data_IF_582340633376
#
_entry.id   IF_582340633376
#
_cell.length_a   1.000
_cell.length_b   1.000
_cell.length_c   1.000
_cell.angle_alpha   90.00
_cell.angle_beta   90.00
_cell.angle_gamma   90.00
#
_symmetry.space_group_name_H-M   'P 1'
#
loop_
_entity.id
_entity.type
_entity.pdbx_description
1 polymer ?
#
# COMPACT_ATOMS: atom_id res chain seq x y z
N UNK A 1 16.24 -54.52 -29.06
CA UNK A 1 17.66 -53.43 -29.60
C UNK A 1 17.00 -52.26 -29.31
N UNK A 2 18.32 -52.08 -28.32
CA UNK A 2 17.81 -50.32 -27.79
C UNK A 2 19.31 -49.23 -28.52
N UNK A 3 18.50 -48.31 -28.75
CA UNK A 3 19.48 -47.58 -29.92
C UNK A 3 19.84 -46.32 -28.89
N UNK A 4 21.80 -46.87 -28.28
CA UNK A 4 21.96 -45.58 -27.50
C UNK A 4 22.33 -44.37 -28.65
N UNK A 5 21.53 -43.34 -27.64
CA UNK A 5 21.95 -42.07 -28.46
C UNK A 5 23.17 -41.61 -27.66
N UNK A 6 24.23 -40.97 -28.72
CA UNK A 6 25.54 -39.87 -28.64
C UNK A 6 25.75 -39.18 -27.29
N UNK A 7 26.30 -38.99 -26.53
CA UNK A 7 26.69 -38.15 -25.37
C UNK A 7 26.28 -36.57 -25.65
N UNK A 8 26.34 -36.36 -27.02
CA UNK A 8 26.53 -35.26 -27.46
C UNK A 8 24.74 -34.33 -27.49
N UNK A 9 24.04 -35.49 -28.24
CA UNK A 9 22.92 -35.01 -28.40
C UNK A 9 22.01 -34.58 -26.56
N UNK A 10 22.17 -35.19 -25.66
CA UNK A 10 21.31 -35.21 -24.10
C UNK A 10 21.85 -33.62 -23.79
N UNK A 11 23.18 -33.25 -24.03
CA UNK A 11 23.84 -31.82 -23.60
C UNK A 11 22.73 -31.00 -24.08
N UNK A 12 22.36 -31.15 -25.62
CA UNK A 12 22.33 -29.78 -26.09
C UNK A 12 20.37 -30.05 -25.62
N UNK A 13 19.65 -30.72 -25.65
CA UNK A 13 18.45 -30.96 -24.65
C UNK A 13 18.30 -30.72 -23.22
N UNK A 14 19.38 -30.32 -22.50
CA UNK A 14 19.50 -29.95 -21.12
C UNK A 14 20.19 -28.61 -21.14
N UNK A 15 20.45 -27.80 -22.09
CA UNK A 15 20.96 -26.62 -22.19
C UNK A 15 19.83 -26.13 -23.25
N UNK A 16 19.00 -26.46 -23.64
CA UNK A 16 17.84 -25.43 -24.16
C UNK A 16 16.75 -25.58 -22.87
N UNK A 17 16.66 -26.01 -21.75
CA UNK A 17 15.60 -26.02 -20.61
C UNK A 17 16.46 -24.98 -19.86
N UNK A 18 17.43 -23.94 -20.09
CA UNK A 18 17.94 -23.62 -18.89
C UNK A 18 18.03 -21.80 -19.01
N UNK A 19 17.54 -21.03 -20.50
CA UNK A 19 16.98 -20.25 -20.50
C UNK A 19 16.10 -19.70 -20.81
N UNK A 20 15.15 -19.47 -20.50
CA UNK A 20 14.47 -18.14 -19.81
C UNK A 20 13.04 -18.14 -19.67
N UNK A 21 13.02 -18.95 -18.92
CA UNK A 21 11.42 -19.10 -17.94
C UNK A 21 11.46 -17.50 -16.54
N UNK A 22 12.13 -16.92 -16.62
CA UNK A 22 11.94 -15.78 -15.26
C UNK A 22 12.42 -14.28 -16.61
N UNK A 23 11.85 -13.41 -16.04
CA UNK A 23 11.62 -12.07 -16.65
C UNK A 23 11.32 -11.43 -18.04
N UNK A 24 9.84 -11.40 -17.69
CA UNK A 24 8.95 -10.47 -18.61
C UNK A 24 7.75 -9.63 -17.98
N UNK A 25 7.99 -9.71 -16.60
CA UNK A 25 6.32 -8.33 -15.77
C UNK A 25 7.26 -7.43 -15.24
N UNK A 26 8.29 -7.26 -15.93
CA UNK A 26 8.87 -5.87 -15.74
C UNK A 26 9.70 -5.11 -16.71
N UNK A 27 9.28 -5.38 -18.12
CA UNK A 27 9.28 -4.94 -18.84
C UNK A 27 8.29 -3.97 -19.70
N UNK A 28 6.70 -4.46 -19.85
CA UNK A 28 5.94 -4.08 -20.22
C UNK A 28 5.21 -2.80 -19.35
N UNK A 29 5.42 -2.96 -18.05
CA UNK A 29 5.20 -1.49 -17.35
C UNK A 29 6.53 -0.48 -17.59
N UNK A 30 7.23 -0.64 -18.48
CA UNK A 30 8.40 0.60 -18.40
C UNK A 30 8.55 1.58 -19.46
N UNK A 31 8.00 3.36 -19.40
CA UNK A 31 7.95 4.00 -20.05
C UNK A 31 9.44 4.48 -20.04
N UNK A 32 10.32 5.47 -21.30
CA UNK A 32 11.16 5.83 -21.38
C UNK A 32 10.78 7.20 -20.64
N UNK A 33 9.92 7.82 -20.86
CA UNK A 33 9.30 8.95 -20.09
C UNK A 33 9.75 8.89 -18.93
N UNK A 34 8.37 7.95 -18.02
CA UNK A 34 7.90 8.14 -16.97
C UNK A 34 8.70 6.74 -15.70
N UNK A 35 9.56 6.65 -16.53
CA UNK A 35 9.41 5.18 -15.53
C UNK A 35 8.80 3.95 -15.24
N UNK A 36 7.63 3.56 -14.75
CA UNK A 36 6.86 2.93 -14.39
C UNK A 36 5.38 4.02 -15.20
N UNK A 37 4.93 2.98 -15.98
CA UNK A 37 3.33 3.48 -16.88
C UNK A 37 2.16 3.63 -16.10
N UNK A 38 2.07 4.94 -16.11
CA UNK A 38 1.00 5.11 -15.07
C UNK A 38 -0.46 5.39 -16.14
N UNK A 39 -1.65 5.25 -15.39
CA UNK A 39 -2.77 5.20 -16.15
C UNK A 39 -3.13 4.23 -17.36
N UNK A 40 -2.63 3.22 -17.04
CA UNK A 40 -2.74 1.97 -18.29
C UNK A 40 -4.35 1.39 -17.97
N UNK A 41 -5.37 1.64 -18.79
CA UNK A 41 -6.88 0.80 -18.94
C UNK A 41 -6.55 -0.48 -18.05
N UNK A 42 -6.80 -1.20 -16.70
CA UNK A 42 -7.06 -2.23 -16.43
C UNK A 42 -8.43 -2.62 -15.74
N UNK A 43 -8.92 -3.73 -16.39
CA UNK A 43 -10.56 -3.84 -16.10
C UNK A 43 -10.51 -4.38 -13.74
N UNK A 44 -8.84 -4.63 -13.48
CA UNK A 44 -9.00 -4.84 -12.06
C UNK A 44 -8.96 -4.05 -11.05
N UNK A 45 -8.64 -2.20 -11.70
CA UNK A 45 -8.66 -0.85 -11.86
C UNK A 45 -9.21 0.17 -12.10
N UNK A 46 -8.79 1.36 -12.07
CA UNK A 46 -9.43 2.20 -13.01
C UNK A 46 -9.09 2.03 -14.20
N UNK A 47 -10.14 1.49 -15.13
CA UNK A 47 -10.15 1.44 -16.56
C UNK A 47 -10.18 2.71 -17.50
N UNK A 48 -9.99 3.44 -17.16
CA UNK A 48 -10.07 4.85 -17.61
C UNK A 48 -10.88 5.01 -19.45
N UNK A 49 -11.82 4.63 -19.17
CA UNK A 49 -13.01 4.17 -19.73
C UNK A 49 -14.32 4.47 -19.47
N UNK A 50 -14.72 3.72 -18.21
CA UNK A 50 -16.12 3.96 -17.61
C UNK A 50 -16.17 4.65 -15.92
N UNK A 51 -17.15 5.39 -15.92
CA UNK A 51 -17.34 6.49 -14.75
C UNK A 51 -16.17 7.81 -15.02
N UNK A 52 -16.17 8.18 -16.18
CA UNK A 52 -15.28 8.97 -16.54
C UNK A 52 -15.58 10.18 -16.56
N UNK A 53 -17.39 10.49 -16.22
CA UNK A 53 -18.01 11.70 -15.93
C UNK A 53 -18.22 11.69 -14.11
N UNK A 54 -17.43 10.77 -14.06
CA UNK A 54 -17.81 11.19 -12.14
C UNK A 54 -16.18 10.91 -11.34
N UNK A 55 -15.84 12.18 -11.72
CA UNK A 55 -14.65 12.64 -10.79
C UNK A 55 -14.92 12.84 -10.02
N UNK A 56 -14.13 12.86 -8.84
CA UNK A 56 -13.87 13.63 -7.39
C UNK A 56 -13.75 14.58 -7.13
N UNK A 57 -15.21 15.02 -6.50
CA UNK A 57 -16.00 16.42 -6.22
C UNK A 57 -15.68 17.15 -5.73
N UNK A 58 -14.23 17.04 -4.90
CA UNK A 58 -14.08 17.37 -3.53
C UNK A 58 -14.48 17.49 -2.23
N UNK A 59 -15.46 16.64 -2.30
CA UNK A 59 -16.69 17.45 -0.97
C UNK A 59 -15.71 17.42 0.47
N UNK A 60 -16.70 18.40 1.06
CA UNK A 60 -15.84 18.58 2.39
C UNK A 60 -16.32 16.90 3.39
N UNK A 61 -17.83 16.29 2.85
CA UNK A 61 -18.08 14.85 3.45
C UNK A 61 -16.78 13.77 4.05
N UNK A 62 -15.96 13.91 3.07
CA UNK A 62 -14.91 12.55 3.32
C UNK A 62 -14.05 13.03 4.42
N UNK A 63 -14.14 14.23 4.87
CA UNK A 63 -12.80 14.76 5.58
C UNK A 63 -13.44 15.29 7.08
N UNK A 64 -15.21 14.97 6.92
CA UNK A 64 -16.12 16.12 7.86
C UNK A 64 -16.56 15.42 8.71
N UNK A 65 -16.26 15.53 10.18
CA UNK A 65 -17.05 14.56 11.27
C UNK A 65 -18.72 14.91 11.60
N UNK A 66 -19.70 14.35 10.75
CA UNK A 66 -20.60 14.75 11.25
C UNK A 66 -21.35 14.44 12.12
N UNK A 67 -21.03 13.49 12.92
CA UNK A 67 -21.37 13.65 14.13
C UNK A 67 -21.65 14.31 15.24
N UNK A 68 -22.54 14.70 16.29
CA UNK A 68 -22.63 15.20 17.09
C UNK A 68 -21.50 15.74 18.02
N UNK A 69 -20.97 16.54 18.76
CA UNK A 69 -19.76 16.96 19.76
C UNK A 69 -19.58 16.03 20.49
N UNK A 70 -20.97 15.87 21.39
CA UNK A 70 -21.16 14.92 22.08
C UNK A 70 -21.28 13.13 22.30
N UNK A 71 -20.85 12.79 20.90
CA UNK A 71 -20.90 11.39 20.48
C UNK A 71 -19.47 11.06 19.55
N UNK A 72 -18.55 12.36 19.77
CA UNK A 72 -17.92 11.75 19.16
C UNK A 72 -16.40 10.74 20.02
N UNK A 73 -16.58 11.06 20.78
CA UNK A 73 -15.86 10.24 21.97
C UNK A 73 -15.94 9.80 21.96
N UNK A 74 -17.13 9.14 21.52
CA UNK A 74 -18.01 7.31 21.32
C UNK A 74 -16.99 6.60 20.74
N UNK A 75 -16.40 7.16 19.62
CA UNK A 75 -15.92 6.69 18.48
C UNK A 75 -14.84 5.46 19.10
N UNK A 76 -14.64 4.56 18.63
CA UNK A 76 -13.41 3.20 19.28
C UNK A 76 -13.38 3.37 20.91
N UNK A 77 -14.29 4.20 21.83
CA UNK A 77 -14.63 3.74 22.82
C UNK A 77 -14.32 2.32 23.35
N UNK A 78 -15.16 1.80 22.73
CA UNK A 78 -15.15 0.02 23.02
C UNK A 78 -13.94 -0.28 22.32
N UNK A 79 -12.96 -0.55 23.86
CA UNK A 79 -11.70 -1.29 22.91
C UNK A 79 -12.17 -2.70 22.33
N UNK A 80 -11.95 -2.75 21.15
CA UNK A 80 -12.02 -3.96 20.73
C UNK A 80 -10.86 -4.56 19.65
N UNK A 81 -10.56 -5.70 19.99
CA UNK A 81 -9.22 -6.17 18.86
C UNK A 81 -8.87 -5.73 18.10
N UNK A 82 -7.84 -5.62 17.29
CA UNK A 82 -7.64 -5.63 16.12
C UNK A 82 -7.86 -6.76 14.53
N UNK A 83 -8.25 -5.90 13.56
CA UNK A 83 -8.68 -7.15 12.57
C UNK A 83 -7.89 -7.40 11.50
N UNK A 84 -6.93 -7.83 11.35
CA UNK A 84 -6.62 -7.65 10.00
C UNK A 84 -7.03 -9.27 9.06
N UNK A 85 -7.75 -8.91 7.94
CA UNK A 85 -7.84 -9.58 7.05
C UNK A 85 -7.15 -9.50 5.21
N UNK A 86 -6.49 -10.58 5.18
CA UNK A 86 -5.55 -9.98 3.79
C UNK A 86 -6.24 -11.32 2.36
N UNK A 87 -6.37 -10.51 1.06
CA UNK A 87 -7.16 -11.07 0.34
C UNK A 87 -5.79 -11.14 -0.66
N UNK A 88 -6.21 -12.32 -1.39
CA UNK A 88 -5.13 -12.77 -2.76
C UNK A 88 -5.18 -11.47 -4.07
N UNK A 89 -4.32 -10.82 -4.26
CA UNK A 89 -3.64 -9.82 -4.57
C UNK A 89 -3.61 -10.49 -6.08
N UNK A 90 -4.10 -10.15 -7.35
CA UNK A 90 -3.81 -10.44 -8.59
C UNK A 90 -2.38 -10.12 -9.09
N UNK A 91 -2.25 -10.79 -9.95
CA UNK A 91 -0.32 -11.07 -10.21
C UNK A 91 -0.06 -9.48 -10.75
N UNK A 92 -0.98 -8.74 -11.41
CA UNK A 92 -0.90 -7.31 -11.94
C UNK A 92 -0.70 -5.70 -10.91
N UNK A 93 -1.14 -6.58 -9.44
CA UNK A 93 -0.52 -5.49 -8.51
C UNK A 93 0.81 -5.01 -8.31
N UNK A 94 0.92 -3.79 -7.94
CA UNK A 94 2.02 -3.06 -8.35
C UNK A 94 2.64 -2.32 -7.16
N UNK A 95 1.50 -1.65 -6.66
CA UNK A 95 2.09 -0.51 -5.77
C UNK A 95 2.22 -1.46 -4.25
N UNK A 96 3.50 -0.58 -3.62
CA UNK A 96 3.95 -0.64 -2.23
C UNK A 96 3.77 -0.20 -1.21
N UNK A 97 2.89 0.85 -1.35
CA UNK A 97 2.89 1.89 -0.35
C UNK A 97 1.89 1.39 0.57
N UNK A 98 1.96 2.17 2.20
CA UNK A 98 1.40 1.97 3.46
C UNK A 98 0.59 3.05 3.25
N UNK A 99 -0.96 3.40 2.99
CA UNK A 99 -2.19 3.69 3.03
C UNK A 99 -3.34 3.79 4.35
N UNK A 100 -2.91 4.48 5.27
CA UNK A 100 -3.56 5.18 6.57
C UNK A 100 -4.97 5.61 6.05
N UNK A 101 -6.00 4.82 6.91
CA UNK A 101 -7.39 5.42 6.63
C UNK A 101 -7.32 5.45 7.78
N UNK A 102 -8.49 6.83 8.17
CA UNK A 102 -9.42 7.39 9.80
C UNK A 102 -10.45 8.03 9.34
N UNK A 103 -11.67 7.26 10.08
CA UNK A 103 -12.82 7.80 10.06
C UNK A 103 -12.40 9.37 10.36
N UNK A 104 -13.03 10.26 9.72
CA UNK A 104 -13.69 11.92 10.29
C UNK A 104 -13.69 11.86 11.87
N UNK A 105 -14.18 11.21 12.22
CA UNK A 105 -15.04 11.02 13.33
C UNK A 105 -14.00 10.43 14.65
N UNK A 106 -12.90 9.79 14.43
CA UNK A 106 -11.97 9.28 15.54
C UNK A 106 -11.36 10.21 16.35
N UNK A 107 -10.90 9.16 17.04
CA UNK A 107 -10.54 10.21 18.33
C UNK A 107 -9.17 10.69 17.81
N UNK A 108 -9.08 11.95 17.46
CA UNK A 108 -7.73 12.93 17.01
C UNK A 108 -6.28 12.28 17.58
N UNK A 109 -6.68 12.03 18.91
CA UNK A 109 -4.84 12.00 19.24
C UNK A 109 -4.78 10.03 18.98
N UNK A 110 -5.61 9.35 18.56
CA UNK A 110 -5.32 8.24 18.06
C UNK A 110 -5.37 8.54 16.51
N UNK A 111 -5.52 9.02 15.79
CA UNK A 111 -5.28 9.74 14.53
C UNK A 111 -3.80 10.13 14.61
N UNK A 112 -3.51 11.39 15.20
CA UNK A 112 -2.03 11.73 15.21
C UNK A 112 -1.57 10.52 16.13
N UNK A 113 -1.46 9.89 16.96
CA UNK A 113 -0.45 8.51 17.32
C UNK A 113 -0.36 7.89 16.10
N UNK A 114 -1.34 7.44 15.35
CA UNK A 114 -1.22 6.48 13.90
C UNK A 114 -0.11 7.23 13.32
N UNK A 115 -0.24 8.44 12.68
CA UNK A 115 0.62 9.60 11.83
C UNK A 115 1.80 9.42 12.46
N UNK A 116 1.85 9.55 13.64
CA UNK A 116 3.53 9.91 13.99
C UNK A 116 4.28 8.52 13.60
N UNK A 117 2.98 7.46 13.71
CA UNK A 117 3.86 6.28 13.41
C UNK A 117 4.30 5.72 12.28
N UNK A 118 3.04 5.93 11.34
CA UNK A 118 3.30 6.02 9.78
C UNK A 118 4.63 6.77 9.04
N UNK A 119 4.60 8.07 9.60
CA UNK A 119 5.62 8.90 8.75
C UNK A 119 6.92 8.95 9.77
N UNK A 120 7.06 8.21 10.81
CA UNK A 120 8.07 7.74 11.48
C UNK A 120 8.63 6.63 11.07
N UNK A 121 7.75 5.40 10.27
CA UNK A 121 8.54 4.06 10.02
C UNK A 121 8.13 3.93 8.37
N UNK A 122 7.94 4.84 7.49
CA UNK A 122 7.96 4.34 6.20
C UNK A 122 7.55 5.55 5.36
N UNK A 123 8.72 6.36 4.17
CA UNK A 123 8.62 7.78 3.55
C UNK A 123 6.45 7.13 2.60
N UNK A 124 7.24 5.90 1.99
CA UNK A 124 5.88 5.51 0.82
C UNK A 124 4.78 4.98 1.42
N UNK A 125 4.19 6.39 2.68
CA UNK A 125 2.48 6.02 3.04
C UNK A 125 1.89 7.07 2.11
N UNK A 126 0.22 7.38 2.82
CA UNK A 126 -0.81 8.02 2.21
C UNK A 126 -1.68 7.60 3.42
N UNK A 127 -1.97 9.05 4.21
CA UNK A 127 -2.91 9.38 5.02
C UNK A 127 -4.12 10.14 4.48
N UNK A 128 -5.18 9.80 4.73
CA UNK A 128 -6.31 10.14 4.21
C UNK A 128 -7.55 9.56 4.94
N UNK A 129 -8.45 10.80 5.19
CA UNK A 129 -9.77 10.16 5.94
C UNK A 129 -10.25 8.91 4.92
N UNK A 130 -11.34 8.36 6.11
CA UNK A 130 -12.11 7.68 5.13
C UNK A 130 -13.41 7.50 5.95
N UNK A 131 -14.76 7.60 5.64
CA UNK A 131 -16.05 7.70 6.09
C UNK A 131 -16.20 6.47 6.11
N UNK A 132 -16.00 5.60 5.06
CA UNK A 132 -16.94 4.14 5.70
C UNK A 132 -16.29 3.08 6.62
N UNK A 133 -15.38 3.80 7.14
CA UNK A 133 -14.85 2.83 7.97
C UNK A 133 -15.64 2.89 9.51
N UNK A 134 -15.98 1.49 10.30
CA UNK A 134 -16.08 1.36 11.45
C UNK A 134 -16.24 2.07 12.38
N UNK A 135 -17.34 3.06 13.24
CA UNK A 135 -16.77 3.92 14.36
C UNK A 135 -16.38 2.80 16.16
N UNK A 136 -16.69 1.54 15.40
CA UNK A 136 -16.04 0.19 16.40
C UNK A 136 -14.35 0.34 16.37
N UNK A 137 -14.03 0.06 14.38
CA UNK A 137 -13.08 0.37 14.06
C UNK A 137 -12.60 1.35 13.48
N UNK A 138 -12.18 3.05 13.99
CA UNK A 138 -12.33 3.66 12.89
C UNK A 138 -10.71 4.22 12.24
N UNK A 139 -9.82 2.95 12.56
CA UNK A 139 -8.35 3.20 11.90
C UNK A 139 -8.14 2.05 11.22
N UNK A 140 -7.42 2.49 9.93
CA UNK A 140 -6.90 1.14 9.21
C UNK A 140 -5.87 1.21 8.46
N UNK A 141 -5.06 0.51 8.64
CA UNK A 141 -3.58 0.44 7.88
C UNK A 141 -4.19 -0.54 6.50
N UNK A 142 -3.82 -0.32 5.55
CA UNK A 142 -3.80 -1.10 4.02
C UNK A 142 -2.38 -1.03 3.15
N UNK A 143 -1.78 -2.27 3.27
CA UNK A 143 -0.88 -2.62 2.68
C UNK A 143 -0.37 -4.30 1.75
N UNK A 144 -0.52 -4.51 0.84
CA UNK A 144 -0.13 -5.51 -0.14
C UNK A 144 -1.40 -6.49 0.14
N UNK A 145 -2.66 -6.44 -0.25
CA UNK A 145 -3.35 -7.16 0.03
C UNK A 145 -4.29 -7.54 1.36
N UNK A 146 -3.61 -6.79 2.26
CA UNK A 146 -4.11 -6.70 3.52
C UNK A 146 -4.68 -5.73 4.19
N UNK A 147 -5.41 -5.57 4.83
CA UNK A 147 -6.16 -4.68 6.05
C UNK A 147 -6.44 -5.06 7.14
N UNK A 148 -5.17 -3.77 7.66
CA UNK A 148 -5.92 -3.76 9.72
C UNK A 148 -6.70 -3.02 10.00
N UNK A 149 -8.06 -3.13 10.53
CA UNK A 149 -8.71 -2.14 10.98
C UNK A 149 -8.38 -2.25 12.41
N UNK A 150 -8.21 -1.74 13.35
CA UNK A 150 -8.47 -1.08 14.90
C UNK A 150 -8.85 0.00 15.48
N UNK A 151 -9.44 -0.38 16.83
CA UNK A 151 -10.17 0.48 17.16
C UNK A 151 -9.49 1.87 18.11
N UNK A 152 -8.21 1.30 18.79
CA UNK A 152 -6.67 2.23 19.41
C UNK A 152 -5.41 1.72 18.13
N UNK A 153 -4.35 2.57 18.45
CA UNK A 153 -3.03 2.10 18.48
C UNK A 153 -2.44 1.68 19.39
N UNK A 154 -1.83 0.11 18.78
CA UNK A 154 -1.05 -0.52 19.15
C UNK A 154 0.46 -0.32 18.32
N UNK A 155 1.41 0.21 18.99
CA UNK A 155 2.54 0.65 18.37
C UNK A 155 3.29 -0.46 17.45
N UNK A 156 3.26 -1.68 18.59
CA UNK A 156 3.86 -2.68 18.21
C UNK A 156 3.36 -3.65 17.12
N UNK A 157 2.01 -4.08 16.57
CA UNK A 157 0.89 -4.66 15.70
C UNK A 157 1.09 -3.19 14.74
N UNK A 158 0.98 -1.60 14.47
CA UNK A 158 1.44 -1.16 13.83
C UNK A 158 2.67 -1.24 12.43
N UNK A 159 3.94 -1.71 13.83
CA UNK A 159 5.16 -1.51 13.32
C UNK A 159 5.27 -2.62 12.78
N UNK A 160 4.72 -4.41 12.89
CA UNK A 160 4.99 -5.02 12.36
C UNK A 160 4.20 -5.51 11.19
N UNK A 161 3.06 -4.58 11.58
CA UNK A 161 2.22 -4.85 9.71
C UNK A 161 2.90 -4.19 8.82
N UNK A 162 3.55 -2.89 9.40
CA UNK A 162 4.07 -2.06 8.15
C UNK A 162 5.47 -2.62 7.68
N UNK A 163 6.43 -3.39 8.42
CA UNK A 163 7.42 -4.79 8.38
C UNK A 163 7.08 -5.73 6.73
N UNK A 164 6.09 -6.03 7.35
CA UNK A 164 5.66 -7.09 7.05
C UNK A 164 4.67 -6.96 5.49
N UNK A 165 3.94 -5.97 5.79
CA UNK A 165 3.35 -5.60 3.99
C UNK A 165 3.73 -4.51 3.51
N UNK A 166 4.61 -3.39 3.98
CA UNK A 166 4.87 -2.36 3.06
C UNK A 166 6.32 -2.70 2.43
N UNK A 167 5.95 -2.14 0.95
CA UNK A 167 7.27 -2.22 -0.18
C UNK A 167 7.39 -3.96 -0.67
N UNK A 168 6.09 -4.44 -0.64
CA UNK A 168 5.88 -5.51 -1.16
C UNK A 168 5.49 -6.02 -2.34
N UNK A 169 5.16 -4.61 -3.42
CA UNK A 169 4.74 -4.41 -4.65
C UNK A 169 6.41 -4.28 -5.64
N UNK A 170 6.48 -4.54 -6.33
CA UNK A 170 6.86 -4.12 -8.06
C UNK A 170 7.77 -2.58 -7.47
N UNK A 171 6.91 -1.91 -7.17
CA UNK A 171 7.27 -0.79 -7.32
C UNK A 171 7.13 -0.02 -6.02
N UNK A 172 7.47 -1.47 -5.03
CA UNK A 172 7.81 -0.89 -3.65
C UNK A 172 9.05 0.20 -3.15
N UNK A 173 10.12 -0.21 -3.47
CA UNK A 173 11.56 0.21 -3.76
C UNK A 173 11.53 1.95 -4.97
N UNK A 174 10.60 1.89 -5.67
CA UNK A 174 10.53 2.71 -6.40
C UNK A 174 11.02 3.98 -5.41
N UNK A 175 11.78 4.94 -5.71
CA UNK A 175 11.75 5.89 -5.41
C UNK A 175 10.96 8.09 -5.80
N UNK A 176 10.81 7.37 -6.97
CA UNK A 176 10.19 8.08 -7.63
C UNK A 176 8.52 8.51 -7.64
N UNK A 177 8.78 9.94 -7.41
CA UNK A 177 7.33 10.89 -6.93
C UNK A 177 6.11 10.99 -8.54
N UNK A 178 5.44 10.68 -7.93
CA UNK A 178 4.31 11.28 -8.85
C UNK A 178 4.37 12.83 -9.11
N UNK A 179 3.49 13.08 -10.24
CA UNK A 179 3.23 14.61 -10.09
C UNK A 179 1.88 15.01 -9.68
N UNK A 180 0.72 14.12 -8.93
CA UNK A 180 -0.28 14.56 -8.07
C UNK A 180 -0.12 15.01 -6.90
N UNK A 181 -0.64 16.28 -7.01
CA UNK A 181 -0.51 17.54 -5.55
C UNK A 181 -1.55 17.70 -4.96
N UNK A 182 -2.72 17.89 -5.23
CA UNK A 182 -4.11 17.98 -4.91
C UNK A 182 -4.23 17.74 -3.74
N UNK A 183 -4.68 18.30 -2.96
CA UNK A 183 -4.52 18.37 -1.38
C UNK A 183 -3.68 17.37 -0.62
N UNK A 184 -2.83 17.41 -1.06
CA UNK A 184 -1.59 17.19 -0.11
C UNK A 184 -1.49 18.15 0.50
N UNK A 185 -1.56 17.74 1.64
CA UNK A 185 -1.29 18.43 3.63
C UNK A 185 0.67 19.15 3.66
N UNK A 186 1.02 17.71 3.14
CA UNK A 186 2.91 17.50 3.75
C UNK A 186 3.24 16.39 2.80
N UNK A 187 4.50 17.00 2.47
CA UNK A 187 5.20 15.82 1.23
C UNK A 187 5.97 14.93 2.31
N UNK A 188 5.78 13.38 1.70
CA UNK A 188 6.64 12.41 2.59
C UNK A 188 7.90 12.31 2.54
N UNK A 189 8.33 12.46 4.05
CA UNK A 189 10.14 12.68 3.89
C UNK A 189 10.41 10.63 4.53
N UNK A 190 11.95 10.60 3.81
CA UNK A 190 12.18 9.10 4.52
C UNK A 190 12.67 9.92 6.54
N UNK A 191 11.82 8.85 7.22
CA UNK A 191 12.06 8.77 8.64
C UNK A 191 13.37 8.40 8.72
N UNK A 192 13.40 9.35 10.34
CA UNK A 192 15.26 9.41 10.54
C UNK A 192 15.36 7.70 11.10
N UNK A 193 16.66 7.89 9.80
CA UNK A 193 17.24 6.84 9.79
C UNK A 193 17.10 5.56 8.93
N UNK A 194 16.48 6.41 7.84
CA UNK A 194 16.05 5.45 6.71
C UNK A 194 17.04 6.19 5.52
N UNK A 195 16.14 5.86 4.59
CA UNK A 195 16.84 6.82 3.32
C UNK A 195 15.93 6.75 1.92
N UNK A 196 15.52 7.46 0.91
CA UNK A 196 14.62 7.35 -0.01
C UNK A 196 14.01 6.31 -0.63
N UNK A 197 14.83 5.24 -0.24
CA UNK A 197 14.04 3.98 -0.74
C UNK A 197 13.55 2.90 0.26
N UNK A 198 13.50 3.79 1.36
CA UNK A 198 12.33 3.29 2.69
C UNK A 198 13.39 2.35 2.99
N UNK A 199 14.81 1.51 2.90
CA UNK A 199 15.72 0.47 3.12
C UNK A 199 15.51 -0.19 4.37
N UNK A 200 15.78 1.16 5.52
CA UNK A 200 14.68 0.84 6.84
C UNK A 200 13.46 0.77 6.95
N UNK A 201 12.77 -0.04 7.58
CA UNK A 201 11.64 0.22 8.23
C UNK A 201 11.18 0.34 9.46
N UNK A 202 10.57 1.23 9.79
CA UNK A 202 10.50 1.50 11.19
C UNK A 202 11.68 1.79 11.78
N UNK A 203 12.66 2.55 11.33
CA UNK A 203 14.11 2.90 11.93
C UNK A 203 14.11 3.75 13.54
N UNK A 204 13.09 4.40 13.69
CA UNK A 204 12.69 4.94 14.88
C UNK A 204 12.21 4.33 16.16
N UNK A 205 12.51 3.23 16.63
CA UNK A 205 12.69 2.51 17.60
C UNK A 205 13.01 3.17 19.11
N UNK A 206 12.12 3.20 19.82
CA UNK A 206 11.78 3.75 21.04
C UNK A 206 12.40 2.29 21.92
#
# INVERSE_FOLDING_TARGET
MAVRLPPLVTLVLLLLVLESGVKTARLDLFDRKQGIRMGVPSNGCDDGKTGLSVDYNGSAVEYTCFLPKSKRWRVGLNVVEPVQHCDDLPDDYYHGSVIMLYHPCADYREVDRLKGLVRGCIRKHIITPYPKLSLLRPLALVAWGCRLEMSHVDPATVRSFIREKGLKGPEGDLPKQGQYDFMLLQRAEPPAGSDINDSVLCPSQP
#
